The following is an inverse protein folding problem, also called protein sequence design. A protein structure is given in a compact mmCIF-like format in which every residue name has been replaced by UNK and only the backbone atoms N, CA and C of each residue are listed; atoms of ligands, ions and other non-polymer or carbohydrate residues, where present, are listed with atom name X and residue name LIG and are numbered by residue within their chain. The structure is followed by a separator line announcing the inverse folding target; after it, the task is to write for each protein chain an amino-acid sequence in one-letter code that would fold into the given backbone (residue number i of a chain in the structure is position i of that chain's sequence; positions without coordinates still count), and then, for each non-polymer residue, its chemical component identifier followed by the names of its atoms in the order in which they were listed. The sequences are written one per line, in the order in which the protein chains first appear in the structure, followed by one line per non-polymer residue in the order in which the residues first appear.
data_IF_564762490346
#
_entry.id   IF_564762490346
#
_cell.length_a   1.000
_cell.length_b   1.000
_cell.length_c   1.000
_cell.angle_alpha   90.00
_cell.angle_beta   90.00
_cell.angle_gamma   90.00
#
_symmetry.space_group_name_H-M   'P 1'
#
loop_
_entity.id
_entity.type
_entity.pdbx_description
1 polymer ?
#
# COMPACT_ATOMS: atom_id res chain seq x y z
N UNK A 1 30.52 32.58 19.10
CA UNK A 1 30.61 32.42 18.00
C UNK A 1 29.81 30.55 18.26
N UNK A 2 30.37 29.51 19.11
CA UNK A 2 30.05 28.15 19.19
C UNK A 2 27.96 27.63 19.73
N UNK A 3 28.04 28.48 20.73
CA UNK A 3 26.50 28.45 20.98
C UNK A 3 25.34 29.36 19.88
N UNK A 4 25.87 29.82 19.04
CA UNK A 4 25.27 30.12 17.94
C UNK A 4 25.03 29.21 17.52
N UNK A 5 25.52 28.84 16.42
CA UNK A 5 25.78 27.37 15.92
C UNK A 5 24.92 26.30 15.96
N UNK A 6 25.36 26.01 17.34
CA UNK A 6 24.81 24.86 17.60
C UNK A 6 23.12 25.25 17.90
N UNK A 7 22.66 25.87 17.76
CA UNK A 7 21.24 26.45 18.04
C UNK A 7 20.92 26.43 16.80
N UNK A 8 21.40 27.01 15.80
CA UNK A 8 21.15 26.95 14.38
C UNK A 8 20.88 25.23 13.91
N UNK A 9 22.21 24.74 14.51
CA UNK A 9 21.58 23.30 14.00
C UNK A 9 20.42 22.42 14.43
N UNK A 10 20.06 23.00 15.75
CA UNK A 10 18.91 22.22 16.42
C UNK A 10 17.68 22.74 15.54
N UNK A 11 17.72 24.26 15.03
CA UNK A 11 16.45 24.58 14.48
C UNK A 11 16.07 23.65 13.09
N UNK A 12 17.35 23.19 12.56
CA UNK A 12 17.21 22.21 11.21
C UNK A 12 16.56 21.13 11.10
N UNK A 13 16.71 20.87 12.25
CA UNK A 13 15.79 18.65 12.60
C UNK A 13 14.29 18.99 12.82
N UNK A 14 13.73 20.62 13.49
CA UNK A 14 12.49 20.52 13.87
C UNK A 14 11.53 20.19 12.88
N UNK A 15 11.76 20.12 11.59
CA UNK A 15 10.79 19.78 10.27
C UNK A 15 10.90 18.43 9.88
N UNK A 16 11.29 17.63 10.66
CA UNK A 16 11.50 16.15 10.34
C UNK A 16 10.40 15.38 10.60
N UNK A 17 8.77 15.48 9.73
CA UNK A 17 7.57 14.80 10.34
C UNK A 17 7.75 13.20 9.76
N UNK A 18 7.76 12.33 10.63
CA UNK A 18 7.33 11.13 10.27
C UNK A 18 5.99 10.72 10.39
N UNK A 19 5.22 10.59 9.00
CA UNK A 19 3.90 10.34 8.95
C UNK A 19 3.77 8.43 9.15
N UNK A 20 2.53 8.24 10.17
CA UNK A 20 2.29 6.94 10.06
C UNK A 20 1.31 6.38 9.53
N UNK A 21 0.85 5.89 8.58
CA UNK A 21 -0.16 5.48 8.19
C UNK A 21 -0.86 3.93 8.38
N UNK A 22 -1.74 3.91 9.05
CA UNK A 22 -1.97 2.41 9.19
C UNK A 22 -3.39 2.46 8.45
N UNK A 23 -3.41 1.18 7.76
CA UNK A 23 -4.61 0.55 6.83
C UNK A 23 -4.98 -0.62 7.13
N UNK A 24 -6.30 -0.97 7.79
CA UNK A 24 -6.76 -2.20 8.17
C UNK A 24 -7.69 -2.81 6.87
N UNK A 25 -7.11 -3.90 6.17
CA UNK A 25 -7.81 -4.96 5.02
C UNK A 25 -8.81 -5.55 5.94
N UNK A 26 -9.98 -6.15 5.46
CA UNK A 26 -10.68 -7.37 5.78
C UNK A 26 -11.42 -8.58 5.24
N UNK A 27 -11.01 -9.52 5.27
CA UNK A 27 -12.27 -10.33 4.14
C UNK A 27 -12.70 -11.47 5.05
N UNK A 28 -14.27 -11.66 4.60
CA UNK A 28 -14.32 -12.96 5.01
C UNK A 28 -15.00 -14.37 4.30
N UNK A 29 -14.94 -15.06 5.40
CA UNK A 29 -14.61 -16.37 4.34
C UNK A 29 -15.92 -17.70 4.92
N UNK A 30 -15.68 -18.68 3.91
CA UNK A 30 -17.35 -19.39 4.53
C UNK A 30 -16.77 -20.83 4.32
N UNK A 31 -17.12 -21.50 5.23
CA UNK A 31 -16.32 -22.99 5.03
C UNK A 31 -17.12 -24.01 5.62
N UNK A 32 -17.30 -25.28 5.04
CA UNK A 32 -18.13 -26.10 5.39
C UNK A 32 -17.22 -27.86 6.19
N UNK A 33 -17.50 -28.15 6.98
CA UNK A 33 -17.02 -29.01 7.66
C UNK A 33 -17.72 -30.23 8.38
N UNK A 34 -17.29 -31.67 8.56
CA UNK A 34 -18.12 -32.55 9.49
C UNK A 34 -18.01 -32.15 10.92
N UNK A 35 -16.37 -31.53 11.21
CA UNK A 35 -16.25 -30.74 12.48
C UNK A 35 -16.06 -29.80 12.56
N UNK A 36 -16.16 -29.43 13.90
CA UNK A 36 -16.01 -27.57 14.05
C UNK A 36 -14.59 -26.80 13.14
N UNK A 37 -14.03 -27.60 13.67
CA UNK A 37 -12.38 -27.48 13.25
C UNK A 37 -12.03 -27.66 11.73
N UNK A 38 -12.75 -28.76 11.04
CA UNK A 38 -12.77 -28.47 9.90
C UNK A 38 -13.46 -27.67 8.98
N UNK A 39 -14.75 -26.91 9.29
CA UNK A 39 -15.33 -25.84 9.17
C UNK A 39 -14.33 -24.43 8.70
N UNK A 40 -14.29 -24.36 10.23
CA UNK A 40 -13.38 -23.27 10.78
C UNK A 40 -12.04 -23.02 9.71
N UNK A 41 -11.33 -24.05 9.84
CA UNK A 41 -10.03 -24.37 8.76
C UNK A 41 -10.27 -24.00 7.47
N UNK A 42 -11.41 -24.55 7.07
CA UNK A 42 -11.71 -24.24 5.49
C UNK A 42 -12.43 -22.75 5.03
N UNK A 43 -12.90 -22.27 6.31
CA UNK A 43 -13.23 -20.72 6.02
C UNK A 43 -12.40 -19.98 6.50
N UNK A 44 -11.14 -20.16 6.71
CA UNK A 44 -10.02 -19.47 7.03
C UNK A 44 -9.57 -19.48 5.61
N UNK A 45 -9.30 -20.08 4.78
CA UNK A 45 -8.46 -20.84 3.59
C UNK A 45 -9.65 -19.99 2.69
N UNK A 46 -10.45 -19.91 2.54
CA UNK A 46 -11.70 -18.80 1.52
C UNK A 46 -11.30 -17.55 1.97
N UNK A 47 -11.28 -17.21 3.43
CA UNK A 47 -11.20 -15.92 3.65
C UNK A 47 -9.37 -14.86 3.26
N UNK A 48 -8.47 -15.87 3.75
CA UNK A 48 -7.41 -15.69 3.22
C UNK A 48 -7.13 -15.84 1.44
N UNK A 49 -7.43 -16.48 0.75
CA UNK A 49 -7.84 -16.68 -0.62
C UNK A 49 -8.24 -15.66 -1.12
N UNK A 50 -9.50 -14.83 -0.72
CA UNK A 50 -9.79 -13.36 -0.69
C UNK A 50 -9.78 -12.16 -0.40
N UNK A 51 -8.31 -12.52 0.64
CA UNK A 51 -7.63 -11.55 1.02
C UNK A 51 -6.28 -11.43 0.08
N UNK A 52 -5.73 -12.61 -0.27
CA UNK A 52 -4.42 -12.39 -0.91
C UNK A 52 -4.56 -12.97 -2.27
N UNK A 53 -5.90 -13.08 -3.20
CA UNK A 53 -6.45 -13.03 -4.92
C UNK A 53 -5.78 -14.58 -5.28
N UNK A 54 -6.45 -15.59 -4.52
CA UNK A 54 -5.69 -17.15 -4.94
C UNK A 54 -4.85 -17.46 -4.93
N UNK A 55 -3.45 -16.70 -4.89
CA UNK A 55 -2.06 -17.12 -4.52
C UNK A 55 -1.80 -18.04 -3.48
N UNK A 56 -2.21 -18.19 -2.68
CA UNK A 56 -2.13 -19.02 -1.12
C UNK A 56 -3.05 -20.10 -1.14
N UNK A 57 -4.50 -19.84 -2.01
CA UNK A 57 -5.03 -21.26 -1.94
C UNK A 57 -4.24 -22.61 -1.77
N UNK A 58 -3.13 -23.09 -2.88
CA UNK A 58 -2.53 -24.41 -2.72
C UNK A 58 -1.53 -24.68 -1.50
N UNK A 59 -1.42 -23.84 -0.77
CA UNK A 59 -0.74 -24.44 0.56
C UNK A 59 -1.30 -25.07 1.67
N UNK A 60 -2.23 -24.08 1.96
CA UNK A 60 -3.00 -24.46 3.61
C UNK A 60 -3.97 -25.53 3.46
N UNK A 61 -3.48 -26.66 4.00
CA UNK A 61 -4.58 -28.08 4.59
C UNK A 61 -4.11 -27.45 6.20
N UNK A 62 -5.19 -26.76 6.53
CA UNK A 62 -4.75 -26.28 8.25
C UNK A 62 -4.86 -27.52 9.02
N UNK A 63 -3.62 -27.98 9.70
CA UNK A 63 -3.40 -29.75 10.18
C UNK A 63 -3.69 -29.32 11.45
N UNK A 64 -5.16 -29.44 12.52
CA UNK A 64 -5.33 -29.25 13.70
C UNK A 64 -4.73 -30.45 14.21
N UNK A 65 -3.57 -30.63 14.87
CA UNK A 65 -3.42 -31.72 15.99
C UNK A 65 -3.69 -31.38 17.40
N UNK A 66 -5.20 -31.77 16.88
CA UNK A 66 -6.20 -31.61 18.29
C UNK A 66 -5.89 -32.53 19.50
N UNK A 67 -5.18 -31.83 20.45
CA UNK A 67 -5.22 -32.84 21.70
C UNK A 67 -6.42 -31.83 22.49
N UNK A 68 -7.89 -32.35 22.31
CA UNK A 68 -8.91 -32.36 23.60
C UNK A 68 -8.85 -31.65 24.53
N UNK A 69 -8.27 -30.34 24.54
CA UNK A 69 -8.15 -29.95 26.11
C UNK A 69 -9.58 -29.45 26.08
N UNK A 70 -10.47 -29.05 27.26
CA UNK A 70 -12.03 -28.79 27.43
C UNK A 70 -12.51 -27.62 27.12
N UNK A 71 -11.01 -26.47 27.11
CA UNK A 71 -11.94 -25.24 26.94
C UNK A 71 -11.45 -24.65 25.42
N UNK A 72 -11.49 -24.58 24.38
CA UNK A 72 -11.17 -24.33 23.13
C UNK A 72 -10.10 -23.28 23.03
N UNK A 73 -9.22 -22.61 23.52
CA UNK A 73 -8.30 -21.74 23.60
C UNK A 73 -7.25 -22.42 22.96
N UNK A 74 -6.84 -23.80 23.11
CA UNK A 74 -5.70 -24.09 22.35
C UNK A 74 -5.85 -24.34 20.83
N UNK A 75 -7.32 -24.53 20.42
CA UNK A 75 -7.67 -24.60 19.38
C UNK A 75 -7.32 -23.49 18.27
N UNK A 76 -7.71 -22.10 18.79
CA UNK A 76 -7.63 -20.64 18.34
C UNK A 76 -6.51 -20.58 18.37
N UNK A 77 -5.68 -20.45 19.46
CA UNK A 77 -4.11 -20.82 19.25
C UNK A 77 -3.45 -21.32 18.27
N UNK A 78 -3.61 -22.56 17.49
CA UNK A 78 -3.04 -23.34 16.73
C UNK A 78 -4.02 -22.54 15.48
N UNK A 79 -5.16 -22.29 15.41
CA UNK A 79 -5.33 -21.72 13.84
C UNK A 79 -4.56 -20.39 13.69
N UNK A 80 -4.06 -19.81 14.98
CA UNK A 80 -3.47 -18.10 14.59
C UNK A 80 -2.21 -18.86 14.09
N UNK A 81 -1.27 -19.31 14.84
CA UNK A 81 -0.09 -20.06 14.51
C UNK A 81 0.25 -20.53 12.95
N UNK A 82 -0.80 -21.23 12.21
CA UNK A 82 -1.33 -21.84 11.00
C UNK A 82 -1.65 -20.85 9.87
N UNK A 83 -2.18 -19.71 10.12
CA UNK A 83 -2.39 -18.74 9.26
C UNK A 83 -1.55 -17.78 9.66
N UNK A 84 -0.73 -17.65 10.65
CA UNK A 84 0.53 -16.47 10.52
C UNK A 84 1.63 -17.46 9.54
N UNK A 85 1.55 -18.75 9.78
CA UNK A 85 2.69 -19.21 9.10
C UNK A 85 2.51 -19.18 7.45
N UNK A 86 0.89 -19.44 7.35
CA UNK A 86 0.38 -18.79 5.53
C UNK A 86 0.54 -17.76 4.98
N UNK A 87 0.37 -16.78 6.12
CA UNK A 87 0.29 -15.56 5.25
C UNK A 87 2.03 -14.49 5.96
N UNK A 88 3.02 -15.31 5.94
CA UNK A 88 4.13 -15.05 6.53
C UNK A 88 4.39 -13.89 7.46
N UNK A 89 3.16 -14.09 8.29
CA UNK A 89 3.07 -13.26 9.48
C UNK A 89 2.29 -12.09 8.92
N UNK A 90 1.79 -11.72 7.74
CA UNK A 90 1.04 -10.79 7.55
C UNK A 90 -0.63 -10.61 8.04
N UNK A 91 -0.33 -11.16 9.46
CA UNK A 91 -2.09 -11.44 9.29
C UNK A 91 -2.54 -11.03 11.75
N UNK A 92 -3.37 -10.03 11.52
CA UNK A 92 -3.60 -9.88 12.89
C UNK A 92 -4.32 -10.90 13.89
N UNK A 93 -5.64 -10.91 13.26
CA UNK A 93 -6.12 -12.26 14.42
C UNK A 93 -7.52 -12.79 13.07
N UNK A 94 -7.97 -13.96 13.66
CA UNK A 94 -9.26 -13.99 13.20
C UNK A 94 -10.47 -14.18 13.82
N UNK A 95 -12.12 -14.07 13.78
CA UNK A 95 -12.68 -14.31 14.58
C UNK A 95 -14.01 -14.68 13.87
N UNK A 96 -14.56 -15.75 14.33
CA UNK A 96 -15.76 -16.36 13.88
C UNK A 96 -17.40 -15.53 13.94
N UNK A 97 -17.97 -15.22 13.22
CA UNK A 97 -18.79 -14.49 13.00
C UNK A 97 -19.95 -15.38 13.18
N UNK A 98 -20.24 -16.45 12.50
CA UNK A 98 -21.22 -17.49 12.65
C UNK A 98 -20.56 -18.58 12.72
N UNK A 99 -21.67 -19.55 13.56
CA UNK A 99 -21.59 -20.77 13.56
C UNK A 99 -23.05 -21.60 13.37
N UNK A 100 -23.34 -22.46 12.48
CA UNK A 100 -24.18 -23.15 11.97
C UNK A 100 -24.23 -24.59 12.23
N UNK A 101 -24.74 -25.23 13.32
CA UNK A 101 -24.81 -27.00 13.31
C UNK A 101 -26.10 -26.73 12.14
N UNK A 102 -25.65 -27.93 10.90
CA UNK A 102 -26.54 -28.42 9.84
C UNK A 102 -26.44 -30.47 10.76
N UNK A 103 -27.36 -31.20 10.28
CA UNK A 103 -27.37 -32.60 9.88
C UNK A 103 -26.29 -33.18 10.21
N UNK A 104 -25.29 -32.99 9.22
CA UNK A 104 -24.50 -33.38 8.20
C UNK A 104 -22.83 -32.91 8.86
N UNK A 105 -22.73 -31.88 9.69
CA UNK A 105 -21.75 -31.02 10.36
C UNK A 105 -21.81 -29.61 10.51
N UNK A 106 -20.98 -28.95 10.17
CA UNK A 106 -20.82 -27.23 10.37
C UNK A 106 -20.71 -26.25 9.75
N UNK A 107 -21.52 -25.18 9.41
CA UNK A 107 -21.28 -24.45 8.54
C UNK A 107 -20.54 -23.07 9.04
N UNK A 108 -19.60 -22.23 9.54
CA UNK A 108 -19.05 -21.61 9.44
C UNK A 108 -18.60 -20.10 9.04
N UNK A 109 -18.97 -18.95 8.97
CA UNK A 109 -18.26 -17.66 8.77
C UNK A 109 -17.18 -17.59 9.53
N UNK A 110 -15.53 -16.76 9.13
CA UNK A 110 -15.12 -15.89 9.69
C UNK A 110 -14.60 -14.88 9.23
N UNK A 111 -14.46 -13.75 10.09
CA UNK A 111 -13.85 -12.48 8.75
C UNK A 111 -12.02 -12.39 9.74
N UNK A 112 -11.25 -12.08 8.70
CA UNK A 112 -9.90 -12.22 9.06
C UNK A 112 -9.44 -10.69 9.09
N UNK A 113 -8.65 -10.23 9.82
CA UNK A 113 -8.07 -9.15 9.75
C UNK A 113 -6.57 -8.88 9.65
N UNK A 114 -6.25 -7.96 8.45
CA UNK A 114 -5.05 -7.82 8.39
C UNK A 114 -4.24 -5.68 8.68
N UNK A 115 -3.73 -5.45 9.42
CA UNK A 115 -3.22 -4.15 9.78
C UNK A 115 -1.99 -3.82 8.83
N UNK A 116 -1.91 -3.32 8.50
CA UNK A 116 -0.34 -2.43 7.40
C UNK A 116 -0.18 -1.28 8.34
N UNK A 117 1.09 -1.24 8.93
CA UNK A 117 1.48 0.12 9.01
C UNK A 117 2.28 0.31 7.91
N UNK A 118 2.68 1.74 7.83
CA UNK A 118 3.71 1.86 6.70
C UNK A 118 3.86 3.75 7.42
N UNK A 119 5.24 3.81 7.40
CA UNK A 119 5.83 4.71 7.89
C UNK A 119 6.85 6.06 6.74
N UNK A 120 6.12 7.11 6.44
CA UNK A 120 7.01 8.05 5.30
C UNK A 120 7.90 8.95 5.94
N UNK A 121 8.70 9.34 5.64
CA UNK A 121 9.33 10.93 5.77
C UNK A 121 8.32 11.37 4.86
N UNK A 122 8.13 12.97 5.45
CA UNK A 122 7.08 13.86 5.13
C UNK A 122 8.23 14.76 4.80
N UNK A 123 8.69 14.94 3.42
CA UNK A 123 9.82 16.21 3.31
C UNK A 123 9.43 17.34 2.86
N UNK A 124 9.74 17.93 3.76
CA UNK A 124 9.53 19.65 4.45
C UNK A 124 9.54 20.50 2.99
N UNK A 125 8.04 21.21 2.94
CA UNK A 125 7.40 21.93 2.05
C UNK A 125 6.32 21.16 1.08
N UNK A 126 5.95 21.96 0.33
CA UNK A 126 4.41 21.97 -0.36
C UNK A 126 4.56 20.49 -1.04
N UNK A 127 3.72 19.47 -0.79
CA UNK A 127 3.49 18.52 -1.38
C UNK A 127 3.46 18.10 -2.69
N UNK A 128 3.82 17.19 -3.29
CA UNK A 128 4.13 16.95 -4.33
C UNK A 128 3.04 16.11 -4.89
N UNK A 129 2.42 15.56 -4.23
CA UNK A 129 1.50 13.96 -4.75
C UNK A 129 -0.05 14.90 -5.22
N UNK A 130 -0.42 16.16 -5.27
CA UNK A 130 -1.63 16.69 -5.28
C UNK A 130 -0.87 18.42 -6.67
N UNK A 131 0.27 18.00 -7.14
CA UNK A 131 0.30 18.99 -8.43
C UNK A 131 -0.06 19.21 -9.89
N UNK A 132 -0.74 20.04 -10.20
CA UNK A 132 -1.37 20.13 -11.48
C UNK A 132 0.26 19.74 -12.35
N UNK A 133 -0.25 19.27 -13.40
CA UNK A 133 1.06 19.19 -14.79
C UNK A 133 0.38 20.25 -15.40
N UNK A 134 1.71 20.98 -15.95
CA UNK A 134 1.44 21.90 -17.23
C UNK A 134 2.20 22.11 -17.94
N UNK A 135 2.07 22.14 -19.25
CA UNK A 135 3.30 22.11 -20.28
C UNK A 135 3.11 23.29 -20.65
N UNK A 136 4.43 24.55 -21.31
CA UNK A 136 4.38 25.33 -22.22
C UNK A 136 4.73 25.11 -23.15
N UNK A 137 4.43 25.88 -24.51
CA UNK A 137 4.77 25.63 -25.72
C UNK A 137 5.15 26.88 -26.40
N UNK A 138 6.24 27.55 -27.14
CA UNK A 138 5.90 28.23 -28.01
C UNK A 138 4.89 28.17 -29.51
N UNK A 139 4.06 29.07 -29.41
CA UNK A 139 3.05 29.33 -30.98
C UNK A 139 3.64 30.32 -31.50
N UNK A 140 4.85 30.72 -31.73
CA UNK A 140 5.30 31.94 -32.08
C UNK A 140 4.77 31.94 -33.79
N UNK A 141 4.23 32.30 -34.39
CA UNK A 141 3.97 31.93 -35.94
C UNK A 141 4.97 33.05 -36.70
N UNK A 142 5.39 33.62 -36.70
CA UNK A 142 6.87 34.58 -37.11
C UNK A 142 7.88 33.85 -37.07
N UNK A 143 8.50 33.31 -38.29
CA UNK A 143 9.61 32.62 -38.50
C UNK A 143 10.72 33.88 -37.84
N UNK A 144 11.20 35.13 -37.95
CA UNK A 144 11.85 36.23 -37.68
C UNK A 144 11.64 36.06 -35.97
N UNK A 145 10.83 36.41 -35.46
CA UNK A 145 10.57 36.11 -33.92
C UNK A 145 10.38 34.97 -33.09
N UNK A 146 11.31 33.79 -33.60
CA UNK A 146 11.17 32.56 -33.03
C UNK A 146 11.96 32.56 -31.90
N UNK A 147 13.28 33.14 -31.79
CA UNK A 147 14.04 33.56 -31.08
C UNK A 147 14.18 34.29 -29.51
N UNK A 148 12.82 34.94 -29.62
CA UNK A 148 12.15 35.72 -28.69
C UNK A 148 10.69 34.54 -28.22
N UNK A 149 10.59 33.74 -28.90
CA UNK A 149 9.37 32.95 -28.51
C UNK A 149 9.90 31.06 -27.43
N UNK A 150 11.11 31.43 -28.07
CA UNK A 150 11.67 30.40 -27.36
C UNK A 150 12.59 30.82 -26.13
N UNK A 151 12.76 31.54 -26.27
CA UNK A 151 13.51 32.62 -24.97
C UNK A 151 12.71 32.83 -23.91
N UNK A 152 11.15 33.06 -24.28
CA UNK A 152 9.92 33.35 -23.43
C UNK A 152 9.46 32.42 -22.73
N UNK A 153 9.03 30.81 -23.58
CA UNK A 153 8.99 29.61 -22.87
C UNK A 153 10.14 29.34 -21.92
N UNK A 154 11.11 29.10 -22.13
CA UNK A 154 12.29 28.82 -21.36
C UNK A 154 12.18 29.69 -20.16
N UNK A 155 11.84 30.70 -19.97
CA UNK A 155 11.85 31.80 -19.00
C UNK A 155 10.47 31.59 -17.88
N UNK A 156 9.56 31.07 -18.58
CA UNK A 156 8.18 30.56 -17.74
C UNK A 156 8.06 28.85 -17.19
N UNK A 157 8.95 28.59 -18.06
CA UNK A 157 9.30 26.91 -17.35
C UNK A 157 10.24 26.92 -16.33
N UNK A 158 11.16 28.12 -16.00
CA UNK A 158 11.85 28.26 -15.11
C UNK A 158 11.05 28.83 -13.50
N UNK A 159 10.31 29.92 -14.37
CA UNK A 159 9.89 30.45 -13.19
C UNK A 159 8.46 29.30 -12.37
N UNK A 160 7.84 28.46 -13.14
CA UNK A 160 7.26 27.72 -12.98
C UNK A 160 7.88 26.32 -11.86
N UNK A 161 8.97 26.04 -12.85
CA UNK A 161 9.75 25.55 -11.93
C UNK A 161 10.49 25.89 -10.57
N UNK A 162 10.77 26.82 -10.42
CA UNK A 162 10.87 27.50 -9.00
C UNK A 162 10.23 27.86 -8.02
N UNK A 163 8.32 27.77 -8.53
CA UNK A 163 7.65 28.36 -7.98
C UNK A 163 7.55 26.57 -6.71
N UNK A 164 7.76 25.26 -7.64
CA UNK A 164 7.34 24.21 -7.28
C UNK A 164 6.15 24.10 -6.42
N UNK A 165 5.17 24.92 -7.57
CA UNK A 165 3.60 24.70 -7.03
C UNK A 165 3.14 23.55 -8.44
N UNK A 166 3.83 23.28 -9.54
CA UNK A 166 3.15 22.66 -10.82
C UNK A 166 4.39 21.14 -10.78
N UNK A 167 4.05 20.63 -11.72
CA UNK A 167 4.61 19.67 -12.81
C UNK A 167 4.18 20.30 -14.08
N UNK A 168 5.87 20.51 -14.09
CA UNK A 168 6.02 20.71 -15.67
C UNK A 168 6.37 20.11 -16.50
N UNK A 169 5.88 19.95 -17.38
CA UNK A 169 5.95 18.41 -18.20
C UNK A 169 6.34 19.07 -19.61
N UNK A 170 7.31 18.54 -19.96
CA UNK A 170 8.50 18.69 -20.69
C UNK A 170 7.97 17.84 -22.08
N UNK A 171 7.60 18.29 -23.42
CA UNK A 171 7.02 17.51 -24.16
C UNK A 171 7.26 17.85 -25.26
N UNK A 172 8.39 18.91 -26.21
CA UNK A 172 9.38 18.73 -26.66
C UNK A 172 10.61 17.90 -27.38
N UNK A 173 11.05 17.28 -25.92
CA UNK A 173 12.12 15.80 -26.36
C UNK A 173 11.46 14.58 -26.98
N UNK A 174 10.15 14.34 -27.83
CA UNK A 174 9.42 13.11 -28.06
C UNK A 174 10.42 12.86 -29.64
N UNK A 175 11.38 13.97 -29.91
CA UNK A 175 12.12 13.94 -30.85
C UNK A 175 13.43 12.89 -30.09
N UNK A 176 14.00 13.26 -29.46
CA UNK A 176 15.34 12.30 -28.75
C UNK A 176 15.17 10.89 -28.99
N UNK A 177 13.95 10.26 -28.13
CA UNK A 177 13.39 8.94 -28.22
C UNK A 177 13.24 8.49 -29.54
N UNK A 178 12.86 8.71 -30.64
CA UNK A 178 12.60 8.13 -31.62
C UNK A 178 14.07 8.65 -32.55
N UNK A 179 14.82 9.64 -32.22
CA UNK A 179 16.23 9.59 -32.74
C UNK A 179 17.37 8.17 -31.90
N UNK A 180 17.52 8.29 -30.98
CA UNK A 180 17.68 6.65 -29.96
C UNK A 180 17.36 5.74 -30.37
N UNK A 181 16.28 5.34 -31.16
CA UNK A 181 15.54 3.93 -31.57
C UNK A 181 16.09 3.91 -32.87
N UNK A 182 16.30 4.97 -33.75
CA UNK A 182 16.79 4.60 -34.71
C UNK A 182 18.60 4.80 -35.06
N UNK A 183 19.21 4.41 -33.94
CA UNK A 183 20.97 4.15 -33.74
C UNK A 183 20.74 2.48 -33.31
#
# INVERSE_FOLDING_TARGET
MRVLFVSLVFFAFLNAKVVTTSTTKQAQGEGYGVTYEQAVGKALADAISRMYGGSLSQSTNFKTKSTKDKNGQNLEKSFNDEIRRATKGSFDSYEVISKIQTNDGFNVKVVIKKTTTTKKYQAPGLSADNRRSITVFDSTPDAAKRGIGSALQQKIISDLLQSRKFNVLDRDSSGYYEMEKAL
#
